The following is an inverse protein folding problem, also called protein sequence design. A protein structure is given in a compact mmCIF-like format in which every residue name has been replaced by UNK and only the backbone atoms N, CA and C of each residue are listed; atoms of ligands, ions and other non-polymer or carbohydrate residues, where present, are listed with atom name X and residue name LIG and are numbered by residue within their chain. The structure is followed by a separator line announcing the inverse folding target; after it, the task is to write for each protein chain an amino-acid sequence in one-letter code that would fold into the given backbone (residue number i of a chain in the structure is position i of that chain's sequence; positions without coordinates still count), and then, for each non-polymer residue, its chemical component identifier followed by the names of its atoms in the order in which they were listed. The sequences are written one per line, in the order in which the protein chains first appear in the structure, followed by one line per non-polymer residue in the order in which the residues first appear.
data_IF_710408647435
#
_entry.id   IF_710408647435
#
_cell.length_a   1.000
_cell.length_b   1.000
_cell.length_c   1.000
_cell.angle_alpha   90.00
_cell.angle_beta   90.00
_cell.angle_gamma   90.00
#
_symmetry.space_group_name_H-M   'P 1'
#
loop_
_entity.id
_entity.type
_entity.pdbx_description
1 polymer ?
#
# COMPACT_ATOMS: atom_id res chain seq x y z
N UNK A 1 -0.04 9.62 3.75
CA UNK A 1 1.24 10.14 3.07
C UNK A 1 1.71 9.22 2.16
N UNK A 2 1.41 7.67 1.80
CA UNK A 2 1.93 6.54 1.14
C UNK A 2 1.36 6.91 -0.33
N UNK A 3 0.02 7.30 -0.61
CA UNK A 3 0.09 7.42 -2.25
C UNK A 3 1.03 8.88 -2.54
N UNK A 4 1.04 9.95 -1.98
CA UNK A 4 2.14 10.63 -2.10
C UNK A 4 3.45 10.26 -2.73
N UNK A 5 4.04 9.48 -1.79
CA UNK A 5 5.03 8.54 -2.21
C UNK A 5 5.23 7.72 -3.45
N UNK A 6 3.93 7.17 -3.15
CA UNK A 6 3.89 5.90 -4.73
C UNK A 6 3.84 6.91 -5.93
N UNK A 7 3.24 8.30 -5.94
CA UNK A 7 2.75 9.08 -6.76
C UNK A 7 4.35 9.42 -7.65
N UNK A 8 4.79 9.97 -6.76
CA UNK A 8 6.57 9.84 -7.15
C UNK A 8 7.29 9.13 -7.78
N UNK A 9 6.96 8.04 -7.61
CA UNK A 9 8.03 6.38 -7.68
C UNK A 9 8.90 6.02 -6.49
N UNK A 10 8.84 7.23 -5.48
CA UNK A 10 9.42 6.62 -4.41
C UNK A 10 9.06 5.36 -3.49
N UNK A 11 8.61 4.43 -3.84
CA UNK A 11 8.42 2.74 -3.45
C UNK A 11 8.49 2.64 -2.02
N UNK A 12 9.82 2.75 -2.31
CA UNK A 12 10.46 2.00 -0.82
C UNK A 12 9.87 2.64 0.43
N UNK A 13 9.60 4.47 0.42
CA UNK A 13 9.09 4.97 1.12
C UNK A 13 7.30 5.08 1.31
N UNK A 14 6.51 4.70 -0.05
CA UNK A 14 5.10 4.12 0.27
C UNK A 14 5.10 3.02 1.23
N UNK A 15 5.69 1.87 1.00
CA UNK A 15 5.41 0.86 1.42
C UNK A 15 5.92 0.74 2.88
N UNK A 16 6.78 1.78 3.42
CA UNK A 16 6.84 1.52 4.84
C UNK A 16 6.21 2.40 5.49
N UNK A 17 5.25 3.75 5.15
CA UNK A 17 4.33 3.86 5.24
C UNK A 17 2.40 2.91 5.62
N UNK A 18 2.92 2.20 4.43
CA UNK A 18 1.85 1.14 4.27
C UNK A 18 2.21 0.66 5.72
N UNK A 19 3.33 -0.32 5.87
CA UNK A 19 3.50 -0.84 7.09
C UNK A 19 3.19 -0.49 7.97
N UNK A 20 3.83 0.73 8.57
CA UNK A 20 2.78 1.63 9.41
C UNK A 20 1.99 1.50 9.49
N UNK A 21 0.94 1.67 8.82
CA UNK A 21 -0.62 1.73 8.80
C UNK A 21 -1.05 0.27 8.61
N UNK A 22 -0.52 -0.53 8.52
CA UNK A 22 -0.33 -2.06 8.73
C UNK A 22 -0.93 -2.24 10.34
N UNK A 23 0.17 -1.78 10.85
CA UNK A 23 0.82 -2.24 12.74
C UNK A 23 -0.34 -1.61 13.09
N UNK A 24 -0.75 -0.05 12.87
CA UNK A 24 -1.66 0.43 13.17
C UNK A 24 -3.18 0.36 13.15
N UNK A 25 -3.56 -0.88 12.72
CA UNK A 25 -4.63 -1.45 12.00
C UNK A 25 -5.87 -0.24 11.05
N UNK A 26 -4.92 0.68 10.53
CA UNK A 26 -5.61 1.45 10.00
C UNK A 26 -7.02 0.71 8.85
N UNK A 27 -7.98 1.86 9.27
CA UNK A 27 -9.45 1.26 8.11
C UNK A 27 -8.92 1.68 6.88
N UNK A 28 -7.97 2.56 6.29
CA UNK A 28 -7.69 3.04 4.75
C UNK A 28 -7.24 1.57 4.30
N UNK A 29 -6.61 1.46 4.93
CA UNK A 29 -6.17 -0.49 4.14
C UNK A 29 -7.14 -1.46 3.45
N UNK A 30 -8.29 -1.22 3.68
CA UNK A 30 -9.06 -2.37 3.36
C UNK A 30 -9.58 -1.79 1.67
N UNK A 31 -9.52 -0.40 1.68
CA UNK A 31 -9.09 -0.02 -0.07
C UNK A 31 -8.00 0.30 -1.01
N UNK A 32 -6.87 -0.02 -0.09
CA UNK A 32 -5.77 -0.27 -0.64
C UNK A 32 -5.47 -0.93 -2.38
N UNK A 33 -6.32 -2.00 -2.27
CA UNK A 33 -6.71 -2.53 -3.77
C UNK A 33 -7.58 -1.79 -4.60
N UNK A 34 -8.20 -0.56 -3.71
CA UNK A 34 -9.02 -0.29 -5.03
C UNK A 34 -8.87 1.24 -5.01
N UNK A 35 -7.93 1.87 -4.96
CA UNK A 35 -7.56 3.16 -4.96
C UNK A 35 -6.61 3.16 -5.82
N UNK A 36 -6.69 4.12 -6.88
CA UNK A 36 -5.96 4.32 -7.98
C UNK A 36 -4.49 5.06 -7.89
N UNK A 37 -4.31 5.55 -6.65
CA UNK A 37 -3.04 6.06 -5.93
C UNK A 37 -1.99 4.82 -5.79
N UNK A 38 -2.26 3.92 -5.77
CA UNK A 38 -1.61 2.60 -5.95
C UNK A 38 -1.48 1.86 -6.53
N UNK A 39 -1.56 2.46 -7.78
CA UNK A 39 -1.50 2.22 -9.26
C UNK A 39 0.24 1.72 -9.76
N UNK A 40 1.16 2.27 -9.35
CA UNK A 40 2.58 2.34 -8.91
C UNK A 40 2.95 1.37 -8.62
N UNK A 41 2.80 0.75 -7.55
CA UNK A 41 2.65 0.02 -6.35
C UNK A 41 2.42 -1.48 -6.92
N UNK A 42 1.23 -1.62 -7.42
CA UNK A 42 0.52 -3.04 -7.96
C UNK A 42 1.93 -4.34 -8.49
N UNK A 43 2.48 -3.16 -9.62
CA UNK A 43 3.39 -4.22 -10.29
C UNK A 43 4.79 -4.40 -9.33
N UNK A 44 4.91 -4.37 -8.29
CA UNK A 44 5.96 -4.04 -6.76
C UNK A 44 5.44 -5.66 -6.62
N UNK A 45 6.11 -6.93 -6.30
CA UNK A 45 5.06 -8.09 -5.17
C UNK A 45 5.52 -7.69 -4.54
N UNK A 46 5.84 -6.92 -3.39
CA UNK A 46 5.72 -6.38 -1.67
C UNK A 46 4.22 -5.87 -1.75
N UNK A 47 3.45 -5.35 -2.95
CA UNK A 47 1.85 -5.05 -2.82
C UNK A 47 1.09 -6.11 -2.71
N UNK A 48 1.28 -7.04 -3.48
CA UNK A 48 0.56 -8.51 -3.08
C UNK A 48 0.95 -9.17 -1.80
N UNK A 49 2.17 -9.30 -1.59
CA UNK A 49 2.00 -9.93 -0.28
C UNK A 49 1.51 -9.24 1.15
N UNK A 50 1.95 -7.46 1.04
CA UNK A 50 0.62 -6.87 1.89
C UNK A 50 -1.13 -7.24 1.58
N UNK A 51 -1.86 -6.91 0.37
CA UNK A 51 -2.80 -7.38 0.06
C UNK A 51 -3.07 -8.87 1.10
N UNK A 52 -2.81 -9.65 0.99
CA UNK A 52 -2.37 -11.22 1.42
C UNK A 52 -3.00 -10.87 2.84
N UNK A 53 -1.54 -10.27 3.64
CA UNK A 53 -1.38 -10.06 4.78
C UNK A 53 -2.71 -9.64 5.39
N UNK A 54 -3.26 -8.81 4.76
CA UNK A 54 -4.90 -7.66 5.06
C UNK A 54 -6.09 -8.39 4.31
N UNK A 55 -5.74 -10.02 4.19
CA UNK A 55 -6.84 -10.52 3.69
C UNK A 55 -7.56 -10.79 2.63
N UNK A 56 -7.28 -9.44 2.21
CA UNK A 56 -8.04 -8.84 0.40
C UNK A 56 -7.67 -9.27 -0.58
N UNK A 57 -8.34 -10.53 -0.61
CA UNK A 57 -8.07 -11.64 -2.02
C UNK A 57 -9.57 -11.48 -3.12
#
# INVERSE_FOLDING_TARGET
MAMGYAALGEHDRAFACLDEALEARSAGLVYLHLDPGYEPLRSDPRFAALVEKLGLK
#
